data_IF_287224807400
#
_entry.id   IF_287224807400
#
_cell.length_a   1.000
_cell.length_b   1.000
_cell.length_c   1.000
_cell.angle_alpha   90.00
_cell.angle_beta   90.00
_cell.angle_gamma   90.00
#
_symmetry.space_group_name_H-M   'P 1'
#
loop_
_entity.id
_entity.type
_entity.pdbx_description
1 polymer ?
#
# COMPACT_ATOMS: atom_id res chain seq x y z
N UNK A 1 -3.83 3.82 0.29
CA UNK A 1 -2.58 2.90 -0.10
C UNK A 1 -1.80 3.26 1.22
N UNK A 2 -1.24 2.28 1.52
CA UNK A 2 -0.31 1.75 2.47
C UNK A 2 1.08 1.83 2.22
N UNK A 3 2.34 2.62 2.28
CA UNK A 3 3.17 2.59 2.19
C UNK A 3 4.03 2.14 3.23
N UNK A 4 4.70 0.94 3.08
CA UNK A 4 5.28 0.02 4.60
C UNK A 4 4.16 -1.24 4.46
N UNK A 5 4.64 -2.06 4.66
CA UNK A 5 4.16 -3.66 5.02
C UNK A 5 4.44 -4.18 6.58
N UNK A 6 5.27 -3.32 7.09
CA UNK A 6 5.75 -3.68 8.88
C UNK A 6 4.86 -3.68 9.57
N UNK A 7 4.76 -3.87 10.86
CA UNK A 7 3.90 -4.37 11.58
C UNK A 7 2.62 -2.87 11.68
N UNK A 8 2.84 -2.05 11.90
CA UNK A 8 2.54 -0.70 11.64
C UNK A 8 1.53 -0.89 10.36
N UNK A 9 1.90 -1.23 9.23
CA UNK A 9 1.26 -1.17 7.90
C UNK A 9 0.49 -2.19 7.87
N UNK A 10 0.58 -3.56 8.80
CA UNK A 10 -0.87 -4.11 8.46
C UNK A 10 -1.64 -4.04 9.41
N UNK A 11 -1.20 -3.41 10.59
CA UNK A 11 -2.45 -2.90 11.72
C UNK A 11 -3.25 -2.08 10.63
N UNK A 12 -2.72 -1.17 9.96
CA UNK A 12 -3.61 0.05 9.13
C UNK A 12 -4.05 -0.52 8.01
N UNK A 13 -3.38 -1.84 7.47
CA UNK A 13 -4.26 -2.35 6.42
C UNK A 13 -5.45 -3.23 6.73
N UNK A 14 -5.78 -3.93 7.80
CA UNK A 14 -6.13 -4.59 8.62
C UNK A 14 -7.53 -3.95 8.99
N UNK A 15 -7.20 -2.50 9.31
CA UNK A 15 -8.11 -1.02 9.83
C UNK A 15 -8.77 -0.69 8.51
N UNK A 16 -8.36 -0.53 7.38
CA UNK A 16 -9.05 -0.24 5.97
C UNK A 16 -10.06 -1.06 5.88
N UNK A 17 -9.50 -2.35 6.29
CA UNK A 17 -10.68 -3.52 5.69
C UNK A 17 -11.55 -3.37 6.45
N UNK A 18 -11.88 -3.61 7.48
CA UNK A 18 -12.60 -3.47 8.88
C UNK A 18 -13.51 -2.41 8.86
N UNK A 19 -12.88 -1.10 8.14
CA UNK A 19 -13.35 -0.05 8.19
C UNK A 19 -14.34 0.11 6.74
N UNK A 20 -14.12 -1.08 5.44
CA UNK A 20 -15.11 -1.52 4.10
C UNK A 20 -14.16 -0.37 3.38
N UNK A 21 -13.26 0.08 3.38
CA UNK A 21 -12.26 0.68 2.17
C UNK A 21 -12.39 -0.28 1.03
N UNK A 22 -13.07 0.76 -0.32
CA UNK A 22 -12.98 -0.10 -1.62
C UNK A 22 -12.07 -1.00 -2.08
N UNK A 23 -10.95 -0.22 -2.29
CA UNK A 23 -9.19 -0.95 -2.81
C UNK A 23 -8.67 -0.50 -1.68
N UNK A 24 -7.42 -1.88 -1.43
CA UNK A 24 -6.47 -1.14 -0.06
C UNK A 24 -5.08 -1.84 -0.96
N UNK A 25 -4.47 -0.89 -1.91
CA UNK A 25 -2.74 -1.40 -2.08
C UNK A 25 -1.81 -1.22 -0.60
N UNK A 26 -1.03 -2.05 -0.44
CA UNK A 26 -0.26 -2.48 0.16
C UNK A 26 1.07 -1.90 -0.96
N UNK A 27 2.77 -1.43 -0.34
CA UNK A 27 3.57 -1.30 -0.63
C UNK A 27 4.39 -1.72 -0.04
N UNK A 28 5.73 -2.27 -0.83
CA UNK A 28 6.58 -2.72 0.28
C UNK A 28 7.64 -3.99 -1.05
N UNK A 29 8.86 -3.88 -0.11
CA UNK A 29 10.22 -4.26 -1.02
C UNK A 29 9.70 -5.89 -0.52
N UNK A 30 9.62 -6.21 0.83
CA UNK A 30 9.85 -7.78 1.20
C UNK A 30 8.83 -8.79 0.55
N UNK A 31 8.87 -9.26 0.12
CA UNK A 31 7.77 -10.62 -0.19
C UNK A 31 6.80 -11.08 0.63
N UNK A 32 7.44 -11.42 1.70
CA UNK A 32 7.10 -12.03 2.80
C UNK A 32 5.71 -10.85 3.62
N UNK A 33 6.19 -9.80 3.57
CA UNK A 33 5.54 -8.91 4.28
C UNK A 33 4.03 -8.07 2.62
N UNK A 34 4.36 -8.57 1.75
CA UNK A 34 3.87 -8.20 0.66
C UNK A 34 2.63 -9.38 0.97
N UNK A 35 2.89 -10.94 0.88
CA UNK A 35 2.01 -11.82 1.28
C UNK A 35 0.97 -11.88 2.49
N UNK A 36 1.56 -11.30 3.38
CA UNK A 36 0.87 -11.40 4.93
C UNK A 36 -0.43 -10.18 3.92
N UNK A 37 -0.15 -8.80 3.58
CA UNK A 37 -0.52 -7.62 3.19
C UNK A 37 -1.55 -8.30 2.25
N UNK A 38 -1.73 -9.36 1.33
CA UNK A 38 -2.92 -10.28 0.73
C UNK A 38 -3.59 -10.62 1.26
N UNK A 39 -2.73 -11.90 2.17
CA UNK A 39 -3.91 -12.31 3.02
C UNK A 39 -4.73 -11.90 3.92
N UNK A 40 -4.70 -10.33 4.56
CA UNK A 40 -5.54 -9.47 5.16
C UNK A 40 -6.41 -8.70 4.20
N UNK A 41 -6.49 -9.09 2.92
CA UNK A 41 -7.48 -8.12 2.10
C UNK A 41 -6.63 -7.03 1.13
N UNK A 42 -5.24 -6.43 1.25
CA UNK A 42 -4.81 -5.61 0.25
C UNK A 42 -4.64 -6.62 -0.98
N UNK A 43 -4.08 -5.42 -1.92
CA UNK A 43 -3.92 -5.30 -3.60
C UNK A 43 -2.21 -5.08 -3.10
N UNK A 44 -1.34 -6.18 -3.13
CA UNK A 44 0.36 -5.91 -2.54
C UNK A 44 1.20 -4.91 -4.23
N UNK A 45 1.73 -4.28 -3.40
CA UNK A 45 2.35 -3.89 -4.68
C UNK A 45 4.05 -3.72 -4.50
N UNK A 46 4.87 -4.82 -5.14
CA UNK A 46 6.19 -4.75 -5.26
C UNK A 46 6.99 -3.54 -6.08
N UNK A 47 7.45 -2.90 -4.98
CA UNK A 47 7.93 -1.83 -5.46
C UNK A 47 9.49 -1.58 -6.19
N UNK A 48 9.73 -2.96 -6.18
CA UNK A 48 11.15 -3.38 -6.83
C UNK A 48 10.70 -4.13 -7.86
N UNK A 49 9.55 -4.05 -8.79
CA UNK A 49 9.08 -4.83 -9.80
C UNK A 49 8.37 -4.17 -10.69
N UNK A 50 8.22 -2.88 -10.21
CA UNK A 50 7.36 -1.43 -11.13
C UNK A 50 7.31 -0.46 -10.38
N UNK A 51 6.58 0.78 -11.20
CA UNK A 51 6.06 2.15 -10.54
C UNK A 51 4.82 1.83 -10.10
N UNK A 52 4.70 1.77 -8.66
CA UNK A 52 3.63 1.48 -7.89
C UNK A 52 2.56 2.55 -8.17
N UNK A 53 3.31 4.00 -7.88
CA UNK A 53 2.06 5.02 -8.34
C UNK A 53 1.30 5.11 -10.17
N UNK A 54 2.35 3.81 -10.94
CA UNK A 54 1.25 4.04 -12.09
C UNK A 54 0.27 2.87 -12.03
N UNK A 55 0.28 2.24 -11.29
CA UNK A 55 -0.69 1.15 -11.41
C UNK A 55 -1.93 2.13 -10.17
N UNK A 56 -1.49 2.76 -9.22
CA UNK A 56 -2.74 3.33 -8.41
C UNK A 56 -3.54 4.63 -9.28
N UNK A 57 -2.96 5.03 -10.21
CA UNK A 57 -3.19 5.93 -10.87
C UNK A 57 -4.12 5.92 -12.57
N UNK A 58 -3.78 4.39 -12.72
CA UNK A 58 -4.82 3.75 -13.75
C UNK A 58 -5.97 2.99 -12.63
N UNK A 59 -5.61 2.11 -11.82
CA UNK A 59 -6.57 1.95 -10.99
C UNK A 59 -7.89 2.72 -10.30
N UNK A 60 -7.19 4.25 -10.32
CA UNK A 60 -8.41 5.36 -10.10
C UNK A 60 -8.75 6.13 -10.89
N UNK A 61 -8.57 5.79 -12.24
CA UNK A 61 -8.86 6.44 -13.58
C UNK A 61 -7.98 8.17 -13.60
N UNK A 62 -6.90 7.83 -12.83
CA UNK A 62 -5.94 8.73 -13.15
C UNK A 62 -5.88 10.11 -12.13
N UNK A 63 -6.64 9.63 -10.72
CA UNK A 63 -7.37 10.32 -9.58
C UNK A 63 -6.26 10.58 -8.63
N UNK A 64 -5.54 9.23 -8.96
CA UNK A 64 -4.76 8.74 -7.54
C UNK A 64 -5.64 8.03 -6.32
N UNK A 65 -5.28 7.94 -4.98
CA UNK A 65 -5.98 7.62 -4.24
C UNK A 65 -6.34 8.32 -2.91
N UNK A 66 -7.11 8.16 -2.78
CA UNK A 66 -8.13 9.04 -1.46
C UNK A 66 -7.50 9.49 -0.14
N UNK A 67 -6.46 8.11 0.07
CA UNK A 67 -5.53 8.67 1.25
C UNK A 67 -4.55 8.15 1.08
N UNK A 68 -3.39 8.23 1.77
CA UNK A 68 -2.21 7.72 1.74
C UNK A 68 -1.75 7.01 3.24
N UNK A 69 -1.34 6.16 4.13
CA UNK A 69 -0.51 5.64 4.93
C UNK A 69 0.88 5.64 4.70
N UNK A 70 1.85 6.33 4.87
CA UNK A 70 3.35 6.22 5.02
C UNK A 70 3.78 5.57 6.14
N UNK A 71 4.81 4.53 6.07
CA UNK A 71 4.59 4.28 7.37
C UNK A 71 6.15 3.62 7.49
N UNK A 72 7.22 3.84 6.46
CA UNK A 72 8.43 3.30 6.51
C UNK A 72 9.11 4.30 7.22
N UNK A 73 8.67 5.57 6.89
CA UNK A 73 9.49 7.03 7.76
C UNK A 73 10.90 7.42 6.76
N UNK A 74 11.38 6.94 5.56
CA UNK A 74 12.67 7.16 5.25
C UNK A 74 11.57 8.42 4.11
N UNK A 75 13.02 9.26 3.98
CA UNK A 75 12.70 10.05 2.80
C UNK A 75 12.31 9.57 1.45
N UNK A 76 13.50 8.36 0.96
CA UNK A 76 12.33 7.89 -0.40
C UNK A 76 11.04 7.33 -0.61
N UNK A 77 10.41 6.70 1.00
CA UNK A 77 8.97 6.33 1.00
C UNK A 77 8.00 7.56 0.82
N UNK A 78 8.77 8.94 1.33
CA UNK A 78 7.34 10.06 1.43
C UNK A 78 7.06 10.79 0.26
N UNK A 79 8.22 10.46 -0.99
CA UNK A 79 8.06 10.91 -2.34
C UNK A 79 6.51 9.98 -2.88
N UNK A 80 6.03 8.83 -2.24
CA UNK A 80 5.69 7.97 -2.72
C UNK A 80 3.84 8.20 -2.05
N UNK A 81 4.19 8.97 -1.41
CA UNK A 81 3.02 9.23 -0.33
C UNK A 81 2.41 10.69 -0.71
#
# INVERSE_FOLDING_TARGET
VVVGCGPVGLCAVTAAIEMKAGRVFALDRVPERLELARRLGAEPLDVERGNPLEVVREASGGLGADAVLEVVGNAAAHRTA
#
